data_IF_203153221550
#
_entry.id   IF_203153221550
#
_cell.length_a   1.000
_cell.length_b   1.000
_cell.length_c   1.000
_cell.angle_alpha   90.00
_cell.angle_beta   90.00
_cell.angle_gamma   90.00
#
_symmetry.space_group_name_H-M   'P 1'
#
loop_
_entity.id
_entity.type
_entity.pdbx_description
1 polymer ?
#
# COMPACT_ATOMS: atom_id res chain seq x y z
N UNK A 1 20.62 42.99 -43.72
CA UNK A 1 21.41 42.58 -42.53
C UNK A 1 20.29 43.14 -41.31
N UNK A 2 20.00 42.30 -40.31
CA UNK A 2 20.08 40.84 -40.38
C UNK A 2 18.33 41.22 -38.80
N UNK A 3 17.54 40.31 -38.38
CA UNK A 3 16.60 40.71 -37.81
C UNK A 3 17.35 40.00 -36.85
N UNK A 4 17.28 40.36 -35.49
CA UNK A 4 17.72 39.94 -34.12
C UNK A 4 16.98 38.31 -33.68
N UNK A 5 17.63 37.41 -33.53
CA UNK A 5 16.86 36.54 -33.38
C UNK A 5 16.90 36.39 -31.74
N UNK A 6 15.62 36.52 -31.12
CA UNK A 6 15.02 36.05 -30.06
C UNK A 6 15.56 34.49 -30.18
N UNK A 7 16.58 34.45 -29.02
CA UNK A 7 17.10 33.00 -28.44
C UNK A 7 15.46 32.81 -27.40
N UNK A 8 14.50 32.70 -27.91
CA UNK A 8 13.88 31.79 -26.70
C UNK A 8 15.09 30.61 -25.74
N UNK A 9 15.33 31.04 -24.67
CA UNK A 9 16.18 30.48 -23.91
C UNK A 9 14.75 29.66 -23.22
N UNK A 10 14.31 28.42 -23.59
CA UNK A 10 13.76 27.39 -23.21
C UNK A 10 14.85 26.58 -21.75
N UNK A 11 15.07 27.58 -21.08
CA UNK A 11 15.19 26.79 -19.61
C UNK A 11 14.54 25.80 -19.25
N UNK A 12 13.95 24.70 -19.93
CA UNK A 12 13.47 23.66 -19.21
C UNK A 12 13.58 23.69 -17.48
N UNK A 13 13.08 24.53 -16.72
CA UNK A 13 13.51 24.72 -15.33
C UNK A 13 12.61 23.41 -14.75
N UNK A 14 14.01 22.85 -13.88
CA UNK A 14 14.23 21.68 -13.31
C UNK A 14 13.31 22.83 -12.00
N UNK A 15 12.97 23.60 -11.93
CA UNK A 15 12.21 24.42 -10.94
C UNK A 15 10.82 23.78 -10.46
N UNK A 16 11.02 22.92 -9.30
CA UNK A 16 10.05 22.52 -8.71
C UNK A 16 8.99 21.89 -9.29
N UNK A 17 9.15 20.86 -10.06
CA UNK A 17 7.95 19.80 -9.23
C UNK A 17 7.58 19.08 -8.38
N UNK A 18 7.14 20.23 -7.62
CA UNK A 18 6.68 20.25 -6.43
C UNK A 18 6.71 18.68 -6.10
N UNK A 19 6.69 17.87 -5.26
CA UNK A 19 6.29 16.09 -5.68
C UNK A 19 5.14 16.44 -5.51
N UNK A 20 4.59 15.52 -6.79
CA UNK A 20 3.18 15.40 -6.78
C UNK A 20 2.69 14.14 -5.79
N UNK A 21 1.83 14.63 -4.70
CA UNK A 21 1.41 14.08 -3.86
C UNK A 21 2.92 13.16 -2.85
N UNK A 22 3.19 14.58 -1.97
CA UNK A 22 4.32 14.21 -0.78
C UNK A 22 3.69 13.31 -0.07
N UNK A 23 2.67 13.53 0.67
CA UNK A 23 2.10 12.87 1.67
C UNK A 23 2.53 11.03 1.35
N UNK A 24 1.76 10.80 0.07
CA UNK A 24 1.83 9.63 -0.40
C UNK A 24 2.79 8.95 -0.96
N UNK A 25 3.67 9.63 -1.43
CA UNK A 25 5.03 9.56 -1.54
C UNK A 25 6.16 8.98 -0.28
N UNK A 26 5.80 9.70 0.97
CA UNK A 26 6.69 9.31 2.02
C UNK A 26 5.99 7.94 2.58
N UNK A 27 4.66 7.73 2.73
CA UNK A 27 4.38 6.31 2.74
C UNK A 27 4.46 5.45 1.62
N UNK A 28 4.87 5.04 0.30
CA UNK A 28 4.89 4.57 -0.26
C UNK A 28 6.24 3.98 0.08
N UNK A 29 7.31 4.17 0.38
CA UNK A 29 8.68 3.57 0.63
C UNK A 29 8.75 3.00 1.67
N UNK A 30 8.16 2.58 3.53
CA UNK A 30 7.85 2.05 4.00
C UNK A 30 6.87 1.12 3.78
N UNK A 31 5.74 1.28 3.07
CA UNK A 31 4.76 -0.15 2.63
C UNK A 31 5.83 -0.88 1.52
N UNK A 32 6.28 -0.24 0.58
CA UNK A 32 6.96 -1.01 -0.87
C UNK A 32 8.15 -1.84 0.16
N UNK A 33 9.01 -1.10 1.42
CA UNK A 33 10.21 -2.00 1.81
C UNK A 33 9.12 -3.12 2.74
N UNK A 34 8.45 -2.72 3.64
CA UNK A 34 7.59 -4.11 4.09
C UNK A 34 7.08 -5.02 3.59
N UNK A 35 6.65 -5.02 2.13
CA UNK A 35 6.30 -5.74 1.15
C UNK A 35 7.10 -6.75 0.44
N UNK A 36 8.53 -6.05 0.11
CA UNK A 36 9.80 -6.48 -0.18
C UNK A 36 10.27 -8.08 1.16
N UNK A 37 10.02 -6.75 2.20
CA UNK A 37 10.30 -8.71 3.34
C UNK A 37 9.14 -9.51 3.49
N UNK A 38 8.13 -9.63 3.08
CA UNK A 38 6.68 -10.95 3.02
C UNK A 38 7.39 -11.59 2.00
N UNK A 39 7.61 -10.79 0.38
CA UNK A 39 7.94 -11.46 -0.06
C UNK A 39 8.96 -12.23 0.08
N UNK A 40 10.09 -11.65 0.82
CA UNK A 40 11.28 -12.58 1.31
C UNK A 40 11.15 -13.67 1.96
N UNK A 41 10.45 -13.81 2.66
CA UNK A 41 9.79 -14.50 3.76
C UNK A 41 8.94 -15.74 2.87
N UNK A 42 8.46 -15.68 2.06
CA UNK A 42 7.29 -16.64 1.17
C UNK A 42 8.83 -17.25 0.29
N UNK A 43 9.84 -16.29 -0.34
CA UNK A 43 10.67 -17.51 -0.98
C UNK A 43 11.81 -18.24 -0.33
N UNK A 44 12.01 -17.57 0.97
CA UNK A 44 12.63 -18.45 1.58
C UNK A 44 11.96 -19.68 1.97
N UNK A 45 10.25 -19.67 2.80
CA UNK A 45 9.87 -20.77 3.03
C UNK A 45 9.54 -21.66 2.06
N UNK A 46 9.58 -21.16 0.05
CA UNK A 46 9.48 -22.24 -1.00
C UNK A 46 10.72 -22.82 -0.87
N UNK A 47 11.89 -22.13 -0.55
CA UNK A 47 13.05 -22.97 -0.66
C UNK A 47 12.86 -24.17 0.44
N UNK A 48 12.88 -23.77 1.58
CA UNK A 48 12.92 -24.90 2.74
C UNK A 48 12.11 -25.85 2.46
N UNK A 49 10.75 -25.93 2.03
CA UNK A 49 9.84 -26.57 1.54
C UNK A 49 10.30 -27.12 0.32
N UNK A 50 11.16 -27.27 -0.71
CA UNK A 50 11.23 -27.91 -1.68
C UNK A 50 10.12 -27.44 -3.11
N UNK A 51 9.18 -26.52 -2.38
CA UNK A 51 7.54 -26.32 -2.68
C UNK A 51 8.01 -25.00 -3.89
N UNK A 52 7.96 -25.12 -5.06
CA UNK A 52 8.65 -24.39 -6.26
C UNK A 52 7.45 -23.64 -6.58
N UNK A 53 5.95 -24.73 -6.93
CA UNK A 53 4.90 -24.12 -7.08
C UNK A 53 3.69 -24.73 -5.88
N UNK A 54 2.76 -23.63 -5.33
CA UNK A 54 2.07 -23.98 -4.47
C UNK A 54 2.02 -23.04 -3.18
N UNK A 55 0.34 -23.48 -2.36
CA UNK A 55 0.58 -22.61 -1.44
C UNK A 55 0.88 -23.21 -0.02
N UNK A 56 1.37 -24.78 -0.11
CA UNK A 56 1.16 -25.53 1.45
C UNK A 56 2.34 -26.19 0.67
N UNK A 57 3.25 -26.30 2.06
CA UNK A 57 4.93 -27.27 1.96
C UNK A 57 4.33 -29.16 1.94
N UNK A 58 4.94 -29.63 1.01
CA UNK A 58 5.10 -31.34 0.81
C UNK A 58 3.02 -31.79 1.08
N UNK A 59 2.30 -31.17 0.56
CA UNK A 59 0.46 -31.80 0.29
C UNK A 59 -0.30 -31.42 1.80
N UNK A 60 0.87 -30.52 2.73
CA UNK A 60 0.53 -30.52 4.34
C UNK A 60 -1.04 -29.46 3.76
N UNK A 61 -2.10 -29.72 3.95
CA UNK A 61 -3.18 -28.91 4.07
C UNK A 61 -3.59 -28.76 5.04
N UNK A 62 -2.74 -28.30 5.90
CA UNK A 62 -3.04 -27.56 7.42
C UNK A 62 -3.11 -25.94 7.49
N UNK A 63 -4.09 -25.56 8.09
CA UNK A 63 -4.05 -23.82 7.52
C UNK A 63 -2.88 -23.82 8.47
N UNK A 64 -2.58 -24.17 9.49
CA UNK A 64 -0.88 -23.55 10.02
C UNK A 64 0.05 -23.65 9.77
N UNK A 65 0.09 -24.42 7.80
CA UNK A 65 1.55 -24.21 7.11
C UNK A 65 1.87 -23.33 7.17
N UNK A 66 3.45 -22.98 7.39
CA UNK A 66 3.87 -21.68 7.56
C UNK A 66 4.28 -21.03 6.50
N UNK A 67 4.11 -21.93 4.97
CA UNK A 67 4.18 -21.61 3.50
C UNK A 67 2.95 -21.30 2.96
N UNK A 68 1.65 -21.60 3.31
CA UNK A 68 0.50 -20.78 3.39
C UNK A 68 0.25 -19.97 3.91
N UNK A 69 0.70 -19.91 5.68
CA UNK A 69 0.59 -18.39 6.23
C UNK A 69 1.11 -17.36 5.45
N UNK A 70 2.64 -17.82 4.95
CA UNK A 70 3.49 -16.37 5.00
C UNK A 70 2.79 -15.74 3.36
N UNK A 71 2.24 -16.77 2.29
CA UNK A 71 1.79 -16.51 0.94
C UNK A 71 0.66 -15.59 1.54
N UNK A 72 -0.70 -16.30 2.66
CA UNK A 72 -1.65 -15.16 2.61
C UNK A 72 -1.64 -14.00 3.41
N UNK A 73 0.07 -13.44 4.01
CA UNK A 73 -0.01 -12.45 4.28
C UNK A 73 0.12 -11.41 3.33
N UNK A 74 1.30 -11.72 2.56
CA UNK A 74 1.77 -11.74 1.27
C UNK A 74 0.57 -11.06 0.45
N UNK A 75 -0.44 -11.99 0.14
CA UNK A 75 -1.86 -11.68 -0.78
C UNK A 75 -2.45 -10.28 -0.01
N UNK A 76 -2.59 -10.66 1.22
CA UNK A 76 -3.67 -10.04 2.22
C UNK A 76 -3.14 -8.22 2.42
N UNK A 77 -1.39 -7.81 1.88
CA UNK A 77 -0.73 -6.86 1.75
C UNK A 77 -1.54 -6.42 0.26
N UNK A 78 -1.18 -7.18 -0.82
CA UNK A 78 -1.76 -6.98 -1.62
C UNK A 78 -2.90 -6.46 -1.95
N UNK A 79 -3.74 -6.86 -1.77
CA UNK A 79 -5.10 -6.68 -2.18
C UNK A 79 -6.04 -5.41 -1.62
N UNK A 80 -4.99 -4.87 -0.55
CA UNK A 80 -5.58 -3.48 -0.16
C UNK A 80 -4.46 -2.72 -0.30
N UNK A 81 -3.34 -2.96 0.30
CA UNK A 81 -2.32 -1.35 -0.30
C UNK A 81 -2.01 -0.68 -1.45
N UNK A 82 -1.73 -1.69 -2.28
CA UNK A 82 -2.16 -0.82 -3.54
C UNK A 82 -2.88 -0.15 -4.19
N UNK A 83 -4.59 -0.65 -3.26
CA UNK A 83 -5.44 0.26 -3.88
C UNK A 83 -5.94 1.58 -3.20
N UNK A 84 -5.32 1.58 -1.54
CA UNK A 84 -5.21 2.32 -0.56
C UNK A 84 -4.30 3.53 -1.31
N UNK A 85 -2.88 3.83 -1.71
CA UNK A 85 -2.16 4.28 -2.06
C UNK A 85 -2.83 5.17 -3.43
N UNK A 86 -2.95 4.09 -4.45
CA UNK A 86 -3.87 4.55 -5.64
C UNK A 86 -4.96 5.54 -5.09
N UNK A 87 -5.62 5.46 -4.14
CA UNK A 87 -6.97 6.14 -3.59
C UNK A 87 -6.33 7.69 -3.02
N UNK A 88 -5.45 7.05 -2.04
CA UNK A 88 -4.72 8.53 -1.39
C UNK A 88 -3.87 9.61 -2.57
N UNK A 89 -2.81 8.87 -3.60
CA UNK A 89 -2.81 9.40 -4.49
C UNK A 89 -3.72 10.54 -5.39
N UNK A 90 -4.84 9.66 -6.03
CA UNK A 90 -5.55 10.77 -6.52
C UNK A 90 -6.16 11.24 -5.78
N UNK A 91 -6.71 11.12 -4.09
CA UNK A 91 -7.39 12.24 -3.08
C UNK A 91 -6.02 13.18 -3.23
N UNK A 92 -5.42 13.43 -2.71
CA UNK A 92 -4.18 14.21 -2.46
C UNK A 92 -3.83 15.03 -4.16
N UNK A 93 -3.58 14.47 -4.75
CA UNK A 93 -3.70 15.35 -6.51
C UNK A 93 -4.66 16.44 -6.99
N UNK A 94 -6.19 15.65 -5.93
CA UNK A 94 -7.62 16.55 -5.65
C UNK A 94 -7.27 17.40 -4.70
N UNK A 95 -6.37 17.75 -3.90
CA UNK A 95 -6.20 18.56 -3.05
C UNK A 95 -6.98 18.55 -1.48
N UNK A 96 -6.75 17.29 -1.44
CA UNK A 96 -6.37 16.08 -0.27
C UNK A 96 -6.05 16.72 0.93
N UNK A 97 -5.74 16.84 1.92
CA UNK A 97 -5.55 17.47 3.25
C UNK A 97 -4.05 16.47 3.44
N UNK A 98 -3.41 17.27 3.26
CA UNK A 98 -1.86 16.10 3.65
C UNK A 98 -1.54 15.39 5.04
N UNK A 99 -2.03 16.06 6.04
CA UNK A 99 -2.32 15.66 7.22
C UNK A 99 -3.15 14.52 7.25
N UNK A 100 -4.31 14.73 6.75
CA UNK A 100 -4.93 13.35 6.47
C UNK A 100 -4.20 11.77 5.91
N UNK A 101 -3.78 12.28 4.84
CA UNK A 101 -3.41 11.38 4.10
C UNK A 101 -2.30 10.61 4.91
N UNK A 102 -1.30 11.33 5.47
CA UNK A 102 0.07 10.62 6.38
C UNK A 102 -0.76 9.97 7.60
N UNK A 103 -2.20 10.60 8.21
CA UNK A 103 -2.85 9.87 9.32
C UNK A 103 -3.11 8.58 8.77
N UNK A 104 -3.89 8.54 7.97
CA UNK A 104 -4.67 7.27 6.92
C UNK A 104 -3.62 6.54 6.69
N UNK A 105 -2.81 6.61 5.64
CA UNK A 105 -1.43 5.79 5.39
C UNK A 105 -0.68 5.11 6.15
N UNK A 106 -0.26 6.28 7.88
CA UNK A 106 0.49 5.64 8.90
C UNK A 106 -0.49 4.59 9.78
N UNK A 107 -1.89 5.11 9.80
CA UNK A 107 -2.48 3.79 10.54
C UNK A 107 -2.75 2.14 9.42
N UNK A 108 -2.63 2.70 8.44
CA UNK A 108 -2.75 1.66 7.52
C UNK A 108 -1.29 1.30 7.74
N UNK A 109 -0.30 1.48 7.63
CA UNK A 109 1.01 0.75 7.85
C UNK A 109 0.97 -0.33 8.94
N UNK A 110 0.51 0.82 10.21
CA UNK A 110 0.51 0.19 11.66
C UNK A 110 -0.26 -1.32 11.91
N UNK A 111 -1.48 -0.77 11.42
CA UNK A 111 -2.53 -1.77 11.27
C UNK A 111 -2.25 -3.21 10.43
N UNK A 112 -0.86 -2.87 9.44
CA UNK A 112 -1.03 -4.09 8.68
C UNK A 112 0.41 -4.73 9.19
N UNK A 113 1.06 -4.23 10.08
CA UNK A 113 1.93 -4.89 10.33
C UNK A 113 1.51 -5.45 11.62
N UNK A 114 0.80 -5.12 12.49
CA UNK A 114 -0.58 -5.46 13.46
C UNK A 114 -0.67 -7.36 13.00
N UNK A 115 -1.18 -7.00 11.77
CA UNK A 115 -2.08 -8.10 11.17
C UNK A 115 -1.28 -8.64 10.84
N UNK A 116 -0.16 -9.25 10.58
CA UNK A 116 0.64 -10.40 9.90
C UNK A 116 1.31 -10.35 11.18
N UNK A 117 2.24 -9.64 12.19
CA UNK A 117 3.20 -10.09 13.27
C UNK A 117 2.19 -10.53 14.31
N UNK A 118 1.22 -10.26 14.85
CA UNK A 118 0.48 -9.98 16.30
C UNK A 118 -0.27 -10.71 15.05
N UNK A 119 -1.22 -10.85 14.24
CA UNK A 119 -2.55 -11.70 14.06
C UNK A 119 -2.21 -13.16 13.16
N UNK A 120 -1.32 -13.49 12.58
CA UNK A 120 -1.43 -14.16 11.53
C UNK A 120 0.20 -15.55 12.10
N UNK A 121 1.03 -14.44 13.00
CA UNK A 121 2.38 -15.46 12.83
C UNK A 121 2.09 -15.97 14.33
N UNK A 122 1.16 -15.33 15.01
CA UNK A 122 0.79 -16.49 16.55
C UNK A 122 0.14 -17.52 16.65
N UNK A 123 0.40 -18.71 17.42
CA UNK A 123 0.16 -19.85 17.92
C UNK A 123 -1.08 -19.49 17.76
N UNK A 124 -2.35 -20.53 16.66
CA UNK A 124 -3.42 -21.19 16.42
C UNK A 124 -3.86 -20.51 15.61
N UNK A 125 -3.22 -19.22 14.80
CA UNK A 125 -4.15 -18.48 13.46
C UNK A 125 -5.40 -17.91 14.41
N UNK A 126 -5.73 -17.65 15.23
CA UNK A 126 -6.69 -17.23 16.17
C UNK A 126 -7.14 -15.55 16.84
N UNK A 127 -5.84 -15.54 16.59
CA UNK A 127 -5.58 -14.31 17.35
C UNK A 127 -6.91 -13.01 16.68
N UNK A 128 -7.32 -11.77 17.63
CA UNK A 128 -8.03 -10.71 17.12
C UNK A 128 -7.62 -9.59 16.26
N UNK A 129 -6.11 -9.77 16.12
CA UNK A 129 -5.31 -9.23 14.80
C UNK A 129 -6.05 -9.44 13.78
N UNK A 130 -6.41 -10.63 13.19
CA UNK A 130 -7.02 -11.01 12.22
C UNK A 130 -8.63 -9.81 11.77
N UNK A 131 -8.94 -9.76 12.54
CA UNK A 131 -10.54 -9.33 12.86
C UNK A 131 -10.39 -7.40 12.41
N UNK A 132 -9.67 -7.29 13.35
CA UNK A 132 -8.54 -5.61 13.45
C UNK A 132 -7.59 -4.99 12.13
N UNK A 133 -7.14 -5.87 11.93
CA UNK A 133 -6.32 -5.86 10.63
C UNK A 133 -7.03 -5.95 9.21
N UNK A 134 -7.85 -6.70 9.22
CA UNK A 134 -8.86 -6.92 8.28
C UNK A 134 -9.82 -5.45 8.31
N UNK A 135 -10.98 -5.43 9.31
CA UNK A 135 -11.53 -4.23 9.11
C UNK A 135 -11.20 -2.25 9.61
N UNK A 136 -9.59 -2.58 10.03
CA UNK A 136 -9.49 -1.52 10.42
C UNK A 136 -8.77 -0.84 8.97
N UNK A 137 -8.38 -2.12 8.11
CA UNK A 137 -7.76 -1.37 6.99
C UNK A 137 -9.11 -1.16 5.51
N UNK A 138 -10.37 -1.86 5.59
CA UNK A 138 -11.25 -1.31 4.72
C UNK A 138 -11.91 -0.08 5.23
N UNK A 139 -11.73 -0.06 6.81
CA UNK A 139 -12.27 1.45 7.46
C UNK A 139 -11.48 2.88 6.65
N UNK A 140 -10.34 2.54 6.50
CA UNK A 140 -9.52 3.70 6.01
C UNK A 140 -9.87 3.08 4.68
N UNK A 141 -9.58 2.21 4.01
CA UNK A 141 -10.02 2.38 2.21
C UNK A 141 -11.04 2.96 1.84
N UNK A 142 -12.36 2.76 2.54
CA UNK A 142 -13.64 3.56 2.42
C UNK A 142 -13.53 4.86 3.01
N UNK A 143 -12.72 5.47 4.12
CA UNK A 143 -12.53 6.66 4.52
C UNK A 143 -12.08 8.03 3.78
N UNK A 144 -10.80 7.03 2.85
CA UNK A 144 -9.90 7.51 2.18
C UNK A 144 -10.98 7.71 0.19
N UNK A 145 -11.42 6.86 0.11
CA UNK A 145 -12.35 6.36 -1.14
C UNK A 145 -13.70 7.95 -0.77
N UNK A 146 -14.19 8.06 0.58
CA UNK A 146 -15.46 8.80 0.92
C UNK A 146 -14.56 10.28 0.74
N UNK A 147 -13.97 10.42 1.52
CA UNK A 147 -12.84 12.18 1.20
C UNK A 147 -12.80 12.91 -0.24
N UNK A 148 -12.06 11.25 -1.41
CA UNK A 148 -12.09 11.61 -2.67
C UNK A 148 -13.21 11.71 -3.13
N UNK A 149 -14.34 11.27 -2.92
CA UNK A 149 -15.48 11.16 -3.29
C UNK A 149 -15.87 12.46 -3.08
N UNK A 150 -16.26 13.14 -1.48
CA UNK A 150 -16.39 14.64 -1.11
C UNK A 150 -15.86 15.78 -1.82
N UNK A 151 -14.90 15.35 -2.52
CA UNK A 151 -13.70 16.01 -2.90
C UNK A 151 -13.83 16.13 -4.60
N UNK A 152 -14.03 15.38 -5.40
CA UNK A 152 -14.83 15.40 -6.87
C UNK A 152 -16.38 15.54 -6.96
N UNK A 153 -16.86 15.44 -6.07
CA UNK A 153 -19.15 15.60 -5.89
C UNK A 153 -19.61 16.80 -6.51
N UNK A 154 -18.54 17.42 -7.74
CA UNK A 154 -18.73 18.64 -8.29
C UNK A 154 -19.25 18.30 -9.54
N UNK A 155 -18.80 17.14 -9.51
CA UNK A 155 -18.09 16.57 -11.15
C UNK A 155 -19.32 15.49 -11.05
N UNK A 156 -19.96 14.91 -10.37
CA UNK A 156 -21.00 13.86 -10.38
C UNK A 156 -22.78 14.38 -10.23
N UNK A 157 -22.71 15.56 -9.81
CA UNK A 157 -23.81 16.82 -9.49
C UNK A 157 -23.85 17.66 -10.45
N UNK A 158 -22.95 17.85 -11.76
CA UNK A 158 -23.17 18.22 -12.61
C UNK A 158 -24.19 17.81 -14.16
#
# INVERSE_FOLDING_TARGET
VSPSRNTMNHSIGLGFVGLAAPATATWTVPLAVYYLSLQTRVVLKRFASHTLMGDHADGNTSASDPLFVATRAQLNFLENVPIALIVALVAELNGAERSYINYALGTLFAVRIAHVEFGLTKNNAAGYGRAVGYYGSQAIIAGLSGYLAYLVKDYWMA
#
